data_IF_877810581913
#
_entry.id   IF_877810581913
#
_cell.length_a   1.000
_cell.length_b   1.000
_cell.length_c   1.000
_cell.angle_alpha   90.00
_cell.angle_beta   90.00
_cell.angle_gamma   90.00
#
_symmetry.space_group_name_H-M   'P 1'
#
loop_
_entity.id
_entity.type
_entity.pdbx_description
1 polymer ?
#
# COMPACT_ATOMS: atom_id res chain seq x y z
N UNK A 1 15.41 -8.75 -18.09
CA UNK A 1 14.03 -8.63 -17.42
C UNK A 1 14.06 -10.25 -16.79
N UNK A 2 13.52 -10.05 -15.49
CA UNK A 2 13.42 -11.13 -14.68
C UNK A 2 12.19 -11.64 -15.04
N UNK A 3 11.60 -12.60 -15.36
CA UNK A 3 10.16 -13.50 -15.85
C UNK A 3 9.72 -14.13 -14.49
N UNK A 4 8.99 -12.96 -14.13
CA UNK A 4 7.90 -13.71 -12.72
C UNK A 4 6.22 -14.50 -12.62
N UNK A 5 5.80 -15.52 -13.61
CA UNK A 5 4.84 -16.04 -13.91
C UNK A 5 3.90 -16.80 -12.93
N UNK A 6 4.22 -17.25 -11.44
CA UNK A 6 3.44 -18.09 -10.20
C UNK A 6 3.62 -17.06 -9.01
N UNK A 7 2.92 -17.47 -8.28
CA UNK A 7 3.08 -17.54 -7.00
C UNK A 7 4.08 -18.93 -6.41
N UNK A 8 5.18 -19.08 -5.92
CA UNK A 8 5.78 -20.52 -5.30
C UNK A 8 5.07 -20.14 -4.16
N UNK A 9 4.99 -19.87 -3.24
CA UNK A 9 4.62 -19.93 -1.53
C UNK A 9 4.35 -18.34 -1.19
N UNK A 10 3.99 -18.30 0.36
CA UNK A 10 3.82 -17.59 0.98
C UNK A 10 4.94 -17.20 1.95
N UNK A 11 5.82 -15.93 2.34
CA UNK A 11 6.28 -15.73 3.51
C UNK A 11 6.29 -16.21 4.98
N UNK A 12 4.56 -15.88 4.84
CA UNK A 12 4.33 -16.66 6.32
C UNK A 12 3.88 -18.07 6.28
N UNK A 13 4.39 -18.95 5.33
CA UNK A 13 4.10 -20.38 5.33
C UNK A 13 5.67 -20.72 6.17
N UNK A 14 5.54 -21.76 7.24
CA UNK A 14 5.66 -22.20 8.13
C UNK A 14 7.58 -22.69 7.41
N UNK A 15 7.58 -23.43 6.63
CA UNK A 15 8.39 -24.27 6.04
C UNK A 15 9.04 -22.58 5.23
N UNK A 16 8.68 -21.90 4.72
CA UNK A 16 9.15 -20.61 3.83
C UNK A 16 10.12 -19.62 4.83
N UNK A 17 9.40 -19.07 5.92
CA UNK A 17 9.52 -18.46 7.37
C UNK A 17 10.89 -18.56 7.36
N UNK A 18 11.61 -20.03 7.43
CA UNK A 18 12.64 -20.09 8.04
C UNK A 18 13.86 -19.87 7.24
N UNK A 19 13.71 -20.18 5.66
CA UNK A 19 14.36 -19.91 4.68
C UNK A 19 14.42 -18.75 4.44
N UNK A 20 13.54 -17.89 4.17
CA UNK A 20 13.39 -16.36 3.75
C UNK A 20 14.19 -15.87 5.44
N UNK A 21 13.73 -16.00 6.44
CA UNK A 21 14.64 -15.54 7.43
C UNK A 21 16.33 -15.71 6.99
N UNK A 22 16.76 -16.74 6.97
CA UNK A 22 18.00 -17.16 6.76
C UNK A 22 18.71 -15.94 5.55
N UNK A 23 17.87 -16.18 4.25
CA UNK A 23 18.34 -15.43 3.28
C UNK A 23 18.29 -13.82 3.51
N UNK A 24 17.35 -13.35 4.62
CA UNK A 24 17.10 -12.10 4.83
C UNK A 24 18.73 -11.45 5.77
N UNK A 25 18.75 -12.54 6.55
CA UNK A 25 19.96 -12.38 7.36
C UNK A 25 21.84 -12.00 6.43
N UNK A 26 21.63 -12.49 4.91
CA UNK A 26 22.52 -12.89 4.02
C UNK A 26 22.43 -11.78 3.12
N UNK A 27 21.42 -10.88 2.88
CA UNK A 27 21.03 -9.75 2.59
C UNK A 27 20.26 -10.33 0.89
N UNK A 28 19.46 -11.14 0.63
CA UNK A 28 19.58 -12.23 -0.77
C UNK A 28 17.87 -12.45 -0.68
N UNK A 29 17.03 -11.14 0.08
CA UNK A 29 15.70 -11.01 0.00
C UNK A 29 15.80 -9.70 -0.58
N UNK A 30 14.79 -9.60 -1.90
CA UNK A 30 14.20 -8.98 -2.81
C UNK A 30 13.03 -8.57 -2.37
N UNK A 31 12.69 -7.51 -2.37
CA UNK A 31 10.78 -6.87 -2.04
C UNK A 31 10.52 -5.98 -3.44
N UNK A 32 9.25 -6.57 -3.66
CA UNK A 32 8.29 -5.79 -4.79
C UNK A 32 7.57 -5.04 -3.83
N UNK A 33 7.51 -3.99 -3.67
CA UNK A 33 6.35 -2.93 -3.15
C UNK A 33 5.24 -2.64 -3.96
N UNK A 34 4.08 -3.05 -3.27
CA UNK A 34 2.90 -2.74 -3.71
C UNK A 34 1.54 -2.33 -3.26
N UNK A 35 1.29 -1.38 -3.65
CA UNK A 35 -0.63 -1.00 -2.81
C UNK A 35 -1.29 -1.64 -3.09
N UNK A 36 -2.32 -1.07 -2.46
CA UNK A 36 -4.06 -2.27 -2.28
C UNK A 36 -4.23 -2.39 -3.69
N UNK A 37 -4.52 -1.41 -4.42
CA UNK A 37 -4.60 -1.18 -5.93
C UNK A 37 -3.87 -1.98 -7.13
N UNK A 38 -2.34 -1.98 -6.97
CA UNK A 38 -1.58 -2.46 -7.40
C UNK A 38 -1.28 -3.93 -7.31
N UNK A 39 -1.91 -4.43 -5.96
CA UNK A 39 -2.22 -5.93 -5.56
C UNK A 39 -2.72 -6.48 -6.49
N UNK A 40 -4.11 -6.14 -7.26
CA UNK A 40 -5.33 -6.67 -7.68
C UNK A 40 -4.39 -7.12 -9.33
N UNK A 41 -3.82 -6.59 -9.65
CA UNK A 41 -3.18 -6.57 -11.24
C UNK A 41 -2.22 -7.60 -11.27
N UNK A 42 -2.88 -8.68 -12.22
CA UNK A 42 -2.13 -9.78 -12.55
C UNK A 42 -0.80 -9.72 -13.83
N UNK A 43 -0.75 -8.85 -14.25
CA UNK A 43 0.25 -8.30 -15.39
C UNK A 43 0.80 -6.74 -15.26
N UNK A 44 2.04 -6.84 -14.75
CA UNK A 44 2.70 -5.77 -14.88
C UNK A 44 4.06 -6.14 -14.69
N UNK A 45 4.82 -4.51 -14.66
CA UNK A 45 6.04 -4.66 -14.60
C UNK A 45 6.55 -4.15 -13.40
N UNK A 46 7.22 -4.22 -12.61
CA UNK A 46 8.28 -3.92 -11.29
C UNK A 46 9.75 -3.59 -11.22
N UNK A 47 9.92 -2.75 -10.15
CA UNK A 47 11.59 -3.28 -9.56
C UNK A 47 11.82 -3.44 -8.81
N UNK A 48 12.18 -4.49 -8.07
CA UNK A 48 12.57 -4.97 -6.80
C UNK A 48 13.48 -3.63 -5.93
N UNK A 49 13.66 -3.48 -4.42
CA UNK A 49 14.29 -2.59 -3.88
C UNK A 49 15.63 -2.98 -4.01
N UNK A 50 16.12 -3.30 -4.58
CA UNK A 50 17.65 -3.77 -4.93
C UNK A 50 17.75 -3.58 -6.57
N UNK A 51 16.68 -3.10 -7.11
CA UNK A 51 16.84 -2.58 -8.66
C UNK A 51 16.54 -3.44 -9.96
N UNK A 52 16.30 -5.11 -9.43
CA UNK A 52 16.39 -6.10 -10.20
C UNK A 52 14.70 -5.80 -11.04
N UNK A 53 14.68 -5.56 -12.35
CA UNK A 53 13.65 -5.18 -13.44
C UNK A 53 12.98 -6.45 -13.71
N UNK A 54 11.57 -6.61 -13.11
CA UNK A 54 10.64 -8.08 -13.14
C UNK A 54 9.40 -7.33 -13.77
N UNK A 55 9.22 -8.72 -14.33
CA UNK A 55 7.60 -8.65 -15.27
C UNK A 55 7.09 -9.86 -14.68
N UNK A 56 6.21 -9.39 -14.06
CA UNK A 56 5.01 -10.32 -13.35
C UNK A 56 3.85 -10.64 -14.43
N UNK A 57 3.74 -11.71 -14.61
CA UNK A 57 2.24 -12.33 -14.94
C UNK A 57 2.06 -13.65 -14.09
N UNK A 58 1.04 -12.93 -13.49
CA UNK A 58 0.18 -14.09 -12.86
C UNK A 58 -1.20 -15.10 -13.27
N UNK A 59 -1.32 -16.07 -13.20
CA UNK A 59 -2.43 -17.11 -13.70
C UNK A 59 -3.79 -16.65 -12.98
N UNK A 60 -4.91 -16.65 -13.60
CA UNK A 60 -6.63 -16.11 -13.39
C UNK A 60 -6.62 -16.51 -11.76
N UNK A 61 -6.08 -18.35 -11.60
CA UNK A 61 -6.52 -18.67 -10.27
C UNK A 61 -5.35 -18.51 -9.20
N UNK A 62 -4.70 -17.40 -9.41
CA UNK A 62 -3.81 -17.15 -8.35
C UNK A 62 -4.30 -15.63 -8.40
N UNK A 63 -4.00 -15.20 -6.72
CA UNK A 63 -4.15 -13.67 -6.66
C UNK A 63 -3.04 -12.91 -5.57
N UNK A 64 -2.18 -11.94 -5.94
CA UNK A 64 -0.82 -11.14 -5.47
C UNK A 64 -1.84 -11.06 -4.00
N UNK A 65 -0.67 -11.12 -2.55
CA UNK A 65 -1.15 -10.37 -1.59
C UNK A 65 0.14 -10.57 -0.71
N UNK A 66 -0.26 -9.46 0.22
CA UNK A 66 1.16 -9.44 1.17
C UNK A 66 1.64 -10.26 1.50
N UNK A 67 3.10 -11.24 1.20
CA UNK A 67 4.06 -11.88 1.66
C UNK A 67 4.11 -12.81 0.47
N UNK A 68 3.33 -12.64 -0.65
CA UNK A 68 3.68 -13.61 -1.98
C UNK A 68 4.83 -13.68 -2.24
N UNK A 69 5.41 -15.12 -2.53
CA UNK A 69 6.74 -15.62 -3.38
C UNK A 69 6.85 -15.57 -4.28
N UNK A 70 7.39 -14.77 -5.11
CA UNK A 70 7.33 -15.01 -6.49
C UNK A 70 8.75 -15.66 -7.46
N UNK A 71 10.19 -15.36 -6.50
CA UNK A 71 11.16 -16.05 -6.65
C UNK A 71 11.78 -16.67 -5.21
N UNK A 72 11.73 -18.01 -5.21
CA UNK A 72 12.60 -18.64 -3.95
C UNK A 72 13.60 -19.99 -4.41
N UNK A 73 14.86 -19.62 -4.26
CA UNK A 73 16.24 -20.69 -4.32
C UNK A 73 16.81 -20.29 -3.21
N UNK A 74 17.98 -21.39 -3.10
CA UNK A 74 18.74 -21.05 -1.68
C UNK A 74 19.26 -20.13 -1.59
N UNK A 75 19.60 -19.00 -2.68
CA UNK A 75 20.19 -18.17 -3.04
C UNK A 75 19.65 -16.64 -2.91
N UNK A 76 18.65 -16.61 -3.51
CA UNK A 76 17.70 -15.54 -3.76
C UNK A 76 16.24 -15.50 -2.94
N UNK A 77 15.45 -14.92 -2.90
CA UNK A 77 14.03 -15.18 -2.83
C UNK A 77 13.39 -13.14 -3.30
N UNK A 78 12.55 -13.33 -3.72
CA UNK A 78 11.88 -12.00 -4.47
C UNK A 78 10.46 -12.20 -4.18
N UNK A 79 10.05 -11.35 -3.12
CA UNK A 79 8.31 -11.23 -2.37
C UNK A 79 8.04 -10.14 -2.06
N UNK A 80 6.68 -10.19 -2.59
CA UNK A 80 5.71 -9.01 -2.71
C UNK A 80 5.21 -8.62 -0.80
N UNK A 81 5.51 -7.33 -1.06
CA UNK A 81 4.93 -6.83 0.09
C UNK A 81 4.35 -5.54 0.05
N UNK A 82 3.23 -5.46 0.59
CA UNK A 82 2.11 -4.21 1.03
C UNK A 82 2.79 -3.12 1.31
N UNK A 83 3.11 -2.02 0.64
CA UNK A 83 3.40 -0.53 0.81
C UNK A 83 2.50 -0.10 2.03
N UNK A 84 3.01 0.33 2.92
CA UNK A 84 2.12 0.86 4.34
C UNK A 84 1.49 2.17 3.33
N UNK A 85 0.47 1.61 4.12
CA UNK A 85 -0.70 3.49 3.84
C UNK A 85 -0.26 4.34 4.54
N UNK A 86 -0.22 5.25 3.50
CA UNK A 86 -0.10 6.92 3.98
C UNK A 86 -1.27 7.81 4.36
N UNK A 87 -1.43 8.34 4.85
CA UNK A 87 -2.78 8.95 5.44
C UNK A 87 -2.71 10.32 5.79
N UNK A 88 -3.94 10.87 5.36
CA UNK A 88 -3.91 12.59 5.60
C UNK A 88 -4.89 12.68 6.49
N UNK A 89 -4.30 13.22 7.43
CA UNK A 89 -5.04 13.26 8.68
C UNK A 89 -5.57 14.78 8.68
N UNK A 90 -7.14 14.66 9.34
CA UNK A 90 -7.92 15.61 8.93
C UNK A 90 -8.67 15.78 10.82
N UNK A 91 -8.37 17.05 11.11
CA UNK A 91 -9.38 17.66 12.20
C UNK A 91 -10.63 18.67 12.01
N UNK A 92 -11.65 17.76 12.16
CA UNK A 92 -12.67 19.06 12.24
C UNK A 92 -12.75 20.32 13.39
N UNK A 93 -13.12 21.57 12.98
CA UNK A 93 -13.19 22.21 13.97
C UNK A 93 -14.55 22.23 14.81
N UNK A 94 -15.64 21.91 14.32
CA UNK A 94 -16.88 21.89 14.73
C UNK A 94 -17.71 20.07 14.46
N UNK A 95 -18.59 19.78 15.25
CA UNK A 95 -19.79 18.90 14.78
C UNK A 95 -20.03 18.91 13.40
N UNK A 96 -20.54 19.80 12.65
CA UNK A 96 -21.20 20.09 11.47
C UNK A 96 -20.50 19.66 10.62
N UNK A 97 -18.87 20.55 10.65
CA UNK A 97 -17.73 19.94 9.78
C UNK A 97 -17.30 18.54 9.82
N UNK A 98 -17.54 17.97 11.35
CA UNK A 98 -17.08 16.66 11.46
C UNK A 98 -18.25 15.46 10.17
N UNK A 99 -19.12 16.19 10.06
CA UNK A 99 -20.11 15.70 9.52
C UNK A 99 -20.24 15.63 7.92
N UNK A 100 -20.33 16.56 7.43
CA UNK A 100 -19.73 17.46 6.24
C UNK A 100 -18.71 16.74 5.69
N UNK A 101 -17.41 16.70 6.33
CA UNK A 101 -16.18 16.47 5.64
C UNK A 101 -16.40 14.74 5.78
N UNK A 102 -16.53 14.03 6.70
CA UNK A 102 -17.37 12.79 6.45
C UNK A 102 -18.00 12.29 5.06
N UNK A 103 -19.06 13.49 5.23
CA UNK A 103 -20.28 12.64 4.00
C UNK A 103 -19.21 13.36 2.34
N UNK A 104 -18.23 14.37 2.66
CA UNK A 104 -17.89 14.80 1.39
C UNK A 104 -16.57 13.17 0.78
N UNK A 105 -15.69 13.10 1.85
CA UNK A 105 -15.09 11.64 1.95
C UNK A 105 -15.95 10.47 1.08
N UNK A 106 -16.62 10.14 1.76
CA UNK A 106 -17.91 9.11 1.36
C UNK A 106 -18.48 9.29 -0.47
N UNK A 107 -18.60 10.43 -0.75
CA UNK A 107 -19.15 10.95 -1.73
C UNK A 107 -18.12 10.76 -2.71
N UNK A 108 -17.00 11.27 -2.27
CA UNK A 108 -15.63 10.95 -2.92
C UNK A 108 -15.04 9.45 -3.14
N UNK A 109 -16.04 9.04 -2.74
CA UNK A 109 -15.68 7.43 -2.50
C UNK A 109 -13.50 7.42 -2.03
N UNK A 110 -13.37 8.04 -1.05
CA UNK A 110 -12.08 8.09 -0.33
C UNK A 110 -12.52 6.83 0.29
N UNK A 111 -10.80 5.97 0.57
CA UNK A 111 -11.07 4.94 1.54
C UNK A 111 -10.71 5.55 2.84
N UNK A 112 -11.16 5.43 4.45
CA UNK A 112 -11.29 6.49 5.31
C UNK A 112 -11.17 5.97 6.69
N UNK A 113 -10.39 5.99 8.01
CA UNK A 113 -10.18 5.43 8.48
C UNK A 113 -10.97 7.07 10.32
N UNK A 114 -11.45 6.55 10.63
CA UNK A 114 -12.48 7.10 11.95
C UNK A 114 -11.70 7.29 13.28
N UNK A 115 -10.48 8.24 14.05
CA UNK A 115 -10.34 8.21 14.81
C UNK A 115 -11.07 9.29 15.80
N UNK A 116 -10.64 9.68 17.70
CA UNK A 116 -11.46 10.14 18.54
C UNK A 116 -11.83 11.70 17.84
N UNK A 117 -10.80 11.89 17.32
CA UNK A 117 -10.98 13.46 17.26
C UNK A 117 -10.56 13.77 15.61
N UNK A 118 -10.55 12.75 14.91
CA UNK A 118 -10.18 12.95 13.34
C UNK A 118 -10.41 11.56 12.23
N UNK A 119 -10.18 12.48 11.52
CA UNK A 119 -10.58 11.45 10.18
C UNK A 119 -9.21 11.36 9.40
N UNK A 120 -9.16 10.19 9.08
CA UNK A 120 -7.64 10.23 8.00
C UNK A 120 -8.16 9.42 6.89
N UNK A 121 -7.91 10.13 6.14
CA UNK A 121 -8.05 9.56 4.15
C UNK A 121 -6.69 8.50 3.86
N UNK A 122 -7.01 7.72 3.40
CA UNK A 122 -5.45 7.00 2.17
C UNK A 122 -5.20 7.51 1.58
N UNK A 123 -3.60 7.89 1.39
CA UNK A 123 -3.56 8.07 0.11
C UNK A 123 -3.44 7.58 -1.06
N UNK A 124 -4.34 7.39 -1.52
CA UNK A 124 -3.70 6.77 -2.91
C UNK A 124 -3.14 6.94 -4.25
N UNK A 125 -3.71 8.24 -4.24
CA UNK A 125 -3.25 9.55 -5.32
C UNK A 125 -2.54 10.20 -4.71
N UNK A 126 -1.32 11.17 -5.33
CA UNK A 126 -0.53 12.28 -5.11
C UNK A 126 -1.66 13.54 -3.88
N UNK A 127 -1.28 13.55 -2.51
CA UNK A 127 -1.60 14.21 -1.24
C UNK A 127 -2.20 15.35 -2.26
N UNK A 128 -1.47 16.00 -3.20
CA UNK A 128 -2.14 17.51 -3.46
C UNK A 128 -3.67 17.26 -4.26
N UNK A 129 -4.00 16.11 -5.16
CA UNK A 129 -5.01 16.27 -5.55
C UNK A 129 -6.26 16.18 -4.05
N UNK A 130 -6.18 15.46 -3.17
CA UNK A 130 -6.85 15.84 -1.86
C UNK A 130 -7.11 16.90 -1.60
N UNK A 131 -5.93 17.70 -1.15
CA UNK A 131 -5.89 19.13 -0.87
C UNK A 131 -6.71 19.92 -1.96
N UNK A 132 -6.22 20.24 -3.02
CA UNK A 132 -7.45 20.66 -3.72
C UNK A 132 -9.08 20.78 -3.66
N UNK A 133 -8.76 18.88 -3.65
CA UNK A 133 -10.56 18.92 -3.19
C UNK A 133 -11.02 19.27 -2.14
N UNK A 134 -10.33 19.58 -1.57
CA UNK A 134 -10.58 19.85 0.06
C UNK A 134 -10.78 21.57 -0.03
N UNK A 135 -10.57 22.15 -0.67
CA UNK A 135 -9.63 23.69 -0.31
C UNK A 135 -10.46 24.24 0.13
N UNK A 136 -12.14 24.32 0.09
CA UNK A 136 -13.16 24.88 0.31
C UNK A 136 -12.96 25.11 2.15
N UNK A 137 -12.73 23.85 2.57
CA UNK A 137 -13.00 23.50 3.74
C UNK A 137 -11.56 24.14 4.60
N UNK A 138 -10.30 23.96 4.12
CA UNK A 138 -9.22 25.09 4.45
C UNK A 138 -9.62 26.21 4.25
N UNK A 139 -9.87 26.71 3.67
CA UNK A 139 -10.47 28.10 3.16
C UNK A 139 -10.90 28.84 4.24
N UNK A 140 -11.99 28.11 4.54
CA UNK A 140 -13.25 28.92 5.68
C UNK A 140 -12.68 28.21 7.09
N UNK A 141 -11.29 27.51 7.50
CA UNK A 141 -10.70 27.32 8.07
C UNK A 141 -11.50 26.38 9.18
N UNK A 142 -12.23 24.88 8.66
CA UNK A 142 -13.11 24.68 9.13
C UNK A 142 -12.05 23.42 9.69
N UNK A 143 -11.11 22.40 8.84
CA UNK A 143 -10.23 21.55 9.30
C UNK A 143 -9.04 22.02 9.44
N UNK A 144 -8.14 21.30 10.52
CA UNK A 144 -6.69 21.38 10.78
C UNK A 144 -6.29 19.69 9.79
N UNK A 145 -5.40 20.14 9.23
CA UNK A 145 -4.31 19.43 9.15
C UNK A 145 -3.32 18.48 10.04
N UNK A 146 -3.21 17.35 10.56
CA UNK A 146 -2.43 17.41 11.94
C UNK A 146 -1.00 16.30 11.16
N UNK A 147 -0.13 16.73 11.48
CA UNK A 147 1.45 16.10 11.10
C UNK A 147 1.50 14.37 11.62
N UNK A 148 2.03 14.05 11.11
CA UNK A 148 2.39 12.64 11.18
C UNK A 148 3.95 12.95 11.39
N UNK A 149 4.30 12.86 12.40
CA UNK A 149 5.89 12.98 12.70
C UNK A 149 6.56 11.41 12.21
#
# INVERSE_FOLDING_TARGET
MLQLNKIVGYSHDKDNSSLIHNLSHKDQVEYIFLDRANLQRRRFRATTNKGTDCAVSIARNQKLSNGAILLLNQNRAIVVQMAEDQWLSLKPNDFATAIELGYFAGNMHWRVKFAEDHLDIALESPEQIYLERLHDFFDQQRITRIGHE
#
